data_IF_779602765141
#
_entry.id   IF_779602765141
#
_cell.length_a   1.000
_cell.length_b   1.000
_cell.length_c   1.000
_cell.angle_alpha   90.00
_cell.angle_beta   90.00
_cell.angle_gamma   90.00
#
_symmetry.space_group_name_H-M   'P 1'
#
loop_
_entity.id
_entity.type
_entity.pdbx_description
1 polymer ?
#
# COMPACT_ATOMS: atom_id res chain seq x y z
N UNK A 1 6.28 -9.76 -4.40
CA UNK A 1 4.84 -10.61 -4.95
C UNK A 1 3.93 -9.48 -5.02
N UNK A 2 3.73 -9.18 -6.37
CA UNK A 2 2.31 -8.47 -7.34
C UNK A 2 1.31 -9.66 -7.97
N UNK A 3 0.17 -9.09 -7.21
CA UNK A 3 -1.01 -10.07 -7.68
C UNK A 3 -1.44 -9.40 -8.53
N UNK A 4 -2.07 -9.95 -9.97
CA UNK A 4 -2.68 -9.52 -11.01
C UNK A 4 -4.05 -9.57 -10.79
N UNK A 5 -4.76 -10.59 -9.97
CA UNK A 5 -6.29 -10.91 -10.20
C UNK A 5 -7.01 -9.57 -9.82
N UNK A 6 -6.71 -9.08 -9.20
CA UNK A 6 -7.46 -7.81 -8.62
C UNK A 6 -6.98 -6.63 -9.29
N UNK A 7 -6.86 -6.63 -10.70
CA UNK A 7 -6.57 -5.69 -12.30
C UNK A 7 -8.23 -5.56 -12.64
N UNK A 8 -8.28 -4.19 -12.78
CA UNK A 8 -9.21 -3.54 -13.89
C UNK A 8 -9.18 -4.55 -14.77
N UNK A 9 -10.20 -4.83 -16.16
CA UNK A 9 -11.58 -5.11 -15.46
C UNK A 9 -12.15 -5.96 -15.06
N UNK A 10 -13.32 -5.60 -14.05
CA UNK A 10 -13.72 -6.45 -13.37
C UNK A 10 -14.76 -7.06 -14.08
N UNK A 11 -14.62 -8.39 -15.17
CA UNK A 11 -15.14 -9.12 -15.80
C UNK A 11 -15.55 -10.33 -15.47
N UNK A 12 -16.58 -10.76 -15.69
CA UNK A 12 -17.06 -12.65 -15.50
C UNK A 12 -15.49 -13.25 -15.56
N UNK A 13 -15.01 -14.23 -14.71
CA UNK A 13 -13.70 -15.15 -14.68
C UNK A 13 -14.01 -15.91 -14.58
N UNK A 14 -13.69 -17.26 -14.14
CA UNK A 14 -13.56 -18.84 -14.51
C UNK A 14 -12.93 -18.57 -13.05
N UNK A 15 -13.39 -17.89 -12.13
CA UNK A 15 -13.03 -18.28 -10.43
C UNK A 15 -13.93 -18.80 -10.23
N UNK A 16 -14.25 -19.69 -9.23
CA UNK A 16 -14.78 -20.22 -8.45
C UNK A 16 -15.25 -19.54 -7.28
N UNK A 17 -16.09 -18.78 -7.17
CA UNK A 17 -16.70 -18.07 -6.01
C UNK A 17 -18.29 -18.79 -5.59
N UNK A 18 -18.72 -18.69 -4.22
CA UNK A 18 -20.05 -18.81 -4.12
C UNK A 18 -20.60 -17.37 -4.33
N UNK A 19 -20.18 -16.22 -4.11
CA UNK A 19 -20.64 -15.06 -5.11
C UNK A 19 -21.22 -14.87 -6.55
N UNK A 20 -20.85 -16.07 -6.91
CA UNK A 20 -20.47 -15.75 -8.60
C UNK A 20 -22.36 -15.91 -8.99
N UNK A 21 -23.03 -16.90 -7.76
CA UNK A 21 -24.61 -17.01 -7.67
C UNK A 21 -25.14 -15.86 -6.95
N UNK A 22 -24.26 -14.78 -6.05
CA UNK A 22 -24.90 -13.82 -5.14
C UNK A 22 -26.19 -12.53 -6.21
N UNK A 23 -27.23 -12.48 -5.69
CA UNK A 23 -28.16 -11.30 -5.89
C UNK A 23 -27.61 -9.81 -5.80
N UNK A 24 -26.43 -9.70 -6.83
CA UNK A 24 -25.25 -8.31 -6.71
C UNK A 24 -25.71 -7.64 -7.93
N UNK A 25 -26.73 -7.02 -7.92
CA UNK A 25 -27.67 -5.98 -9.29
C UNK A 25 -26.22 -5.54 -10.35
N UNK A 26 -25.11 -4.99 -9.27
CA UNK A 26 -23.64 -4.36 -10.32
C UNK A 26 -23.02 -5.56 -10.59
N UNK A 27 -22.43 -5.86 -11.84
CA UNK A 27 -21.78 -7.15 -12.14
C UNK A 27 -20.40 -6.71 -12.05
N UNK A 28 -19.60 -5.54 -12.28
CA UNK A 28 -18.61 -4.77 -11.87
C UNK A 28 -18.45 -4.55 -10.27
N UNK A 29 -19.26 -5.14 -9.29
CA UNK A 29 -19.11 -4.63 -7.75
C UNK A 29 -19.02 -6.18 -7.55
N UNK A 30 -20.13 -7.17 -8.35
CA UNK A 30 -19.74 -8.17 -8.04
C UNK A 30 -18.72 -8.88 -8.50
N UNK A 31 -17.93 -8.78 -9.30
CA UNK A 31 -17.16 -9.39 -9.84
C UNK A 31 -15.48 -8.91 -9.33
N UNK A 32 -15.37 -7.73 -8.90
CA UNK A 32 -14.28 -6.87 -7.96
C UNK A 32 -14.68 -7.94 -6.37
N UNK A 33 -15.55 -8.25 -6.26
CA UNK A 33 -15.55 -9.20 -4.76
C UNK A 33 -15.40 -10.45 -5.13
N UNK A 34 -15.77 -10.99 -5.81
CA UNK A 34 -15.01 -12.40 -6.31
C UNK A 34 -13.73 -12.18 -6.50
N UNK A 35 -12.84 -11.36 -7.09
CA UNK A 35 -11.20 -11.47 -7.16
C UNK A 35 -11.08 -10.91 -5.93
N UNK A 36 -11.81 -10.23 -5.09
CA UNK A 36 -11.17 -10.11 -3.54
C UNK A 36 -11.08 -11.52 -2.98
N UNK A 37 -12.09 -11.98 -3.06
CA UNK A 37 -12.02 -13.28 -2.21
C UNK A 37 -10.98 -14.14 -2.68
N UNK A 38 -10.52 -14.37 -3.69
CA UNK A 38 -9.91 -15.17 -4.37
C UNK A 38 -8.59 -14.83 -3.81
N UNK A 39 -7.89 -13.55 -4.00
CA UNK A 39 -7.13 -12.98 -3.28
C UNK A 39 -6.83 -13.63 -2.15
N UNK A 40 -7.63 -13.05 -1.26
CA UNK A 40 -7.77 -13.73 0.47
C UNK A 40 -7.42 -15.21 0.39
N UNK A 41 -8.16 -15.79 -0.29
CA UNK A 41 -7.55 -16.95 -0.11
C UNK A 41 -6.20 -17.94 -0.86
N UNK A 42 -5.87 -17.22 -1.33
CA UNK A 42 -4.16 -17.32 -2.08
C UNK A 42 -3.49 -16.99 -1.30
N UNK A 43 -3.60 -15.49 -0.49
CA UNK A 43 -2.65 -15.13 0.42
C UNK A 43 -2.85 -15.80 2.05
N UNK A 44 -4.07 -16.66 1.98
CA UNK A 44 -4.11 -17.35 3.54
C UNK A 44 -3.32 -18.92 3.17
N UNK A 45 -3.42 -19.11 2.00
CA UNK A 45 -2.79 -20.34 1.65
C UNK A 45 -1.29 -19.97 1.48
N UNK A 46 -0.91 -18.77 0.79
CA UNK A 46 0.54 -18.12 1.19
C UNK A 46 1.24 -18.67 2.37
N UNK A 47 0.31 -17.76 3.55
CA UNK A 47 0.69 -17.73 5.17
C UNK A 47 1.00 -19.22 5.91
N UNK A 48 -0.17 -20.42 5.42
CA UNK A 48 0.16 -21.59 5.86
C UNK A 48 0.83 -22.25 5.07
N UNK A 49 1.08 -22.01 3.81
CA UNK A 49 2.62 -22.68 2.97
C UNK A 49 3.91 -22.39 3.83
N UNK A 50 3.88 -20.83 4.60
CA UNK A 50 5.17 -20.18 4.93
C UNK A 50 5.26 -21.04 6.76
N UNK A 51 3.87 -21.24 7.06
CA UNK A 51 3.83 -22.33 8.29
C UNK A 51 4.23 -23.40 8.49
N UNK A 52 3.97 -24.51 7.61
CA UNK A 52 4.30 -25.61 6.59
C UNK A 52 5.36 -25.56 6.87
N UNK A 53 6.73 -24.55 6.01
CA UNK A 53 7.63 -24.66 6.05
C UNK A 53 8.45 -24.07 7.04
N UNK A 54 8.12 -23.91 8.14
CA UNK A 54 8.94 -23.21 9.46
C UNK A 54 9.43 -22.09 9.00
N UNK A 55 8.73 -21.09 7.90
CA UNK A 55 9.19 -20.14 7.38
C UNK A 55 8.71 -18.75 8.20
N UNK A 56 7.15 -18.96 8.43
CA UNK A 56 6.36 -17.67 9.30
C UNK A 56 7.17 -16.96 10.37
N UNK A 57 7.60 -17.96 11.73
CA UNK A 57 7.93 -17.28 12.47
C UNK A 57 9.49 -16.32 12.73
N UNK A 58 10.01 -17.01 11.05
CA UNK A 58 11.31 -15.92 10.96
C UNK A 58 11.19 -14.88 9.51
N UNK A 59 9.97 -14.71 8.98
CA UNK A 59 9.49 -13.72 8.24
C UNK A 59 8.91 -12.40 8.86
N UNK A 60 9.08 -11.23 8.37
CA UNK A 60 8.51 -10.10 8.25
C UNK A 60 7.49 -9.83 7.31
N UNK A 61 6.13 -10.36 7.53
CA UNK A 61 5.39 -10.61 5.99
C UNK A 61 4.45 -8.85 6.00
N UNK A 62 5.36 -7.97 4.62
CA UNK A 62 4.36 -7.08 4.22
C UNK A 62 3.11 -7.06 3.73
N UNK A 63 2.03 -6.61 3.73
CA UNK A 63 1.41 -6.85 2.62
C UNK A 63 0.32 -5.39 2.28
N UNK A 64 0.37 -4.61 1.14
CA UNK A 64 0.20 -3.52 0.87
C UNK A 64 -0.74 -3.25 -0.27
N UNK A 65 -1.51 -2.78 -0.72
CA UNK A 65 -1.90 -2.34 -2.01
C UNK A 65 -0.59 -1.31 -2.81
N UNK A 66 -0.64 -1.52 -4.07
CA UNK A 66 0.51 -0.39 -4.61
C UNK A 66 -0.31 0.77 -5.54
N UNK A 67 -1.89 0.81 -5.34
CA UNK A 67 -2.12 2.18 -5.23
C UNK A 67 -3.76 2.25 -4.62
N UNK A 68 -4.72 3.42 -4.32
CA UNK A 68 -5.65 3.59 -3.70
C UNK A 68 -6.81 3.23 -4.83
N UNK A 69 -7.80 3.04 -4.51
CA UNK A 69 -8.79 2.53 -5.25
C UNK A 69 -9.63 3.72 -6.72
N UNK A 70 -9.09 3.01 -7.86
CA UNK A 70 -9.41 3.66 -9.20
C UNK A 70 -11.01 3.50 -9.68
N UNK A 71 -11.91 2.61 -8.96
CA UNK A 71 -13.41 1.75 -9.27
C UNK A 71 -14.27 3.22 -9.68
N UNK A 72 -14.85 3.41 -10.89
CA UNK A 72 -15.45 4.81 -10.99
C UNK A 72 -16.91 4.49 -10.15
N UNK A 73 -17.30 2.91 -10.62
CA UNK A 73 -18.87 2.95 -9.49
C UNK A 73 -18.68 3.39 -8.24
N UNK A 74 -17.47 3.35 -7.64
CA UNK A 74 -17.34 3.74 -5.72
C UNK A 74 -17.54 5.14 -6.00
N UNK A 75 -17.24 5.96 -6.89
CA UNK A 75 -17.62 7.33 -7.09
C UNK A 75 -19.18 7.45 -7.28
N UNK A 76 -19.73 6.60 -8.06
CA UNK A 76 -20.71 7.18 -9.02
C UNK A 76 -22.01 7.86 -7.52
N UNK A 77 -22.33 9.17 -7.96
CA UNK A 77 -22.80 9.99 -7.68
C UNK A 77 -22.33 10.81 -6.11
N UNK A 78 -21.04 10.72 -5.80
CA UNK A 78 -20.26 11.76 -4.99
C UNK A 78 -19.51 12.73 -5.63
N UNK A 79 -19.67 13.83 -5.29
CA UNK A 79 -19.31 14.84 -5.74
C UNK A 79 -17.53 15.09 -5.36
N UNK A 80 -17.21 14.18 -4.95
CA UNK A 80 -15.69 14.77 -4.40
C UNK A 80 -15.08 12.92 -3.58
N UNK A 81 -13.62 12.67 -4.20
CA UNK A 81 -13.41 11.64 -3.05
C UNK A 81 -13.45 12.13 -2.16
N UNK A 82 -13.49 10.68 -0.93
CA UNK A 82 -13.74 11.14 0.51
C UNK A 82 -11.94 11.24 0.53
N UNK A 83 -11.55 11.41 1.54
CA UNK A 83 -10.48 10.63 2.54
C UNK A 83 -9.78 9.38 2.41
N UNK A 84 -11.17 8.65 2.71
CA UNK A 84 -11.07 6.97 3.05
C UNK A 84 -10.79 6.47 1.90
N UNK A 85 -11.01 7.02 0.69
CA UNK A 85 -10.85 6.70 -0.57
C UNK A 85 -9.29 6.71 -1.07
N UNK A 86 -8.34 7.59 -0.03
CA UNK A 86 -7.05 7.44 -0.63
C UNK A 86 -5.90 6.06 0.39
N UNK A 87 -6.67 5.77 1.28
CA UNK A 87 -6.19 4.92 2.08
C UNK A 87 -5.64 3.35 1.45
N UNK A 88 -4.76 2.95 1.95
CA UNK A 88 -4.20 1.70 0.95
C UNK A 88 -3.67 0.72 2.35
N UNK A 89 -4.55 -0.35 2.35
CA UNK A 89 -4.45 -1.26 3.32
C UNK A 89 -2.60 -1.39 3.45
N UNK A 90 -2.45 -1.23 4.70
CA UNK A 90 -0.65 -1.80 5.04
C UNK A 90 -0.96 -2.70 6.58
N UNK A 91 -0.75 -4.30 6.32
CA UNK A 91 0.05 -5.15 7.31
C UNK A 91 1.35 -5.49 7.48
N UNK A 92 1.54 -5.80 8.61
CA UNK A 92 2.69 -5.93 9.08
C UNK A 92 2.77 -7.27 10.04
N UNK A 93 2.77 -8.63 9.43
CA UNK A 93 2.69 -9.77 10.18
C UNK A 93 4.45 -9.87 10.79
N UNK A 94 4.33 -10.25 12.02
CA UNK A 94 5.77 -10.52 12.64
C UNK A 94 6.27 -9.63 12.62
N UNK A 95 5.77 -8.70 12.77
CA UNK A 95 6.69 -7.21 13.43
C UNK A 95 7.22 -7.23 14.80
N UNK A 96 9.15 -6.67 14.88
CA UNK A 96 9.71 -7.01 15.92
C UNK A 96 9.26 -6.05 16.75
N UNK A 97 8.68 -4.81 16.12
CA UNK A 97 8.67 -3.34 16.70
C UNK A 97 7.35 -2.85 16.58
N UNK A 98 6.88 -2.08 17.62
CA UNK A 98 5.46 -1.89 17.59
C UNK A 98 5.18 0.02 17.08
N UNK A 99 4.34 -0.04 15.95
CA UNK A 99 4.17 1.06 15.90
C UNK A 99 2.95 2.07 16.29
N UNK A 100 2.70 3.37 16.96
CA UNK A 100 1.33 3.54 17.33
C UNK A 100 0.30 4.05 16.46
N UNK A 101 -0.82 3.21 16.54
CA UNK A 101 -1.79 2.79 15.68
C UNK A 101 -2.61 4.79 15.38
N UNK A 102 -2.92 4.87 14.11
CA UNK A 102 -3.52 5.91 13.89
C UNK A 102 -2.45 7.19 13.31
N UNK A 103 -1.21 6.79 12.82
CA UNK A 103 -0.50 7.38 12.23
C UNK A 103 -0.65 7.79 10.76
N UNK A 104 -0.60 8.41 10.09
CA UNK A 104 -0.67 8.77 8.63
C UNK A 104 0.96 8.99 7.75
N UNK A 105 1.22 7.42 7.16
CA UNK A 105 2.21 7.14 6.80
C UNK A 105 1.96 7.26 4.79
N UNK A 106 2.78 7.16 4.11
CA UNK A 106 3.17 6.99 2.79
C UNK A 106 3.42 5.75 2.62
N UNK A 107 3.81 5.31 1.20
CA UNK A 107 4.33 3.74 0.98
C UNK A 107 5.89 4.17 0.64
N UNK A 108 6.59 5.43 0.70
CA UNK A 108 7.97 5.76 0.76
C UNK A 108 8.50 5.56 2.12
N UNK A 109 7.70 5.44 3.27
CA UNK A 109 7.90 5.44 4.11
C UNK A 109 8.22 3.55 4.97
N UNK A 110 7.68 2.91 4.06
CA UNK A 110 7.71 1.53 4.13
C UNK A 110 9.16 1.18 4.24
N UNK A 111 9.72 1.17 3.61
CA UNK A 111 11.33 1.00 3.02
C UNK A 111 12.35 0.92 4.48
N UNK A 112 12.24 2.30 4.86
CA UNK A 112 12.47 2.65 5.98
C UNK A 112 12.27 1.96 7.25
N UNK A 113 11.17 1.60 7.45
CA UNK A 113 11.04 1.31 8.45
C UNK A 113 10.84 -0.45 9.22
N UNK A 114 10.55 -0.97 7.20
CA UNK A 114 11.44 -2.50 7.22
C UNK A 114 12.86 -2.49 7.67
N UNK A 115 13.75 -1.37 7.69
CA UNK A 115 15.30 -1.74 7.81
C UNK A 115 15.19 -1.56 9.12
N UNK A 116 14.76 -0.56 9.73
CA UNK A 116 14.54 -0.83 11.53
C UNK A 116 14.05 -2.01 12.01
N UNK A 117 13.05 -2.22 11.18
CA UNK A 117 12.47 -3.90 11.85
C UNK A 117 13.55 -4.86 11.62
N UNK A 118 14.59 -5.34 10.67
CA UNK A 118 15.59 -5.48 10.43
C UNK A 118 16.62 -5.70 11.27
N UNK A 119 17.00 -4.50 12.11
CA UNK A 119 17.97 -3.79 12.80
C UNK A 119 18.87 -3.61 11.99
N UNK A 120 18.79 -3.20 10.78
CA UNK A 120 19.74 -2.66 9.96
C UNK A 120 20.14 -1.39 9.87
N UNK A 121 20.25 -0.71 11.16
CA UNK A 121 20.60 0.27 11.66
C UNK A 121 21.42 1.22 11.25
N UNK A 122 22.46 0.35 10.54
CA UNK A 122 23.95 0.74 9.45
C UNK A 122 23.98 1.06 8.63
N UNK A 123 22.71 0.35 8.06
CA UNK A 123 22.11 0.73 6.62
C UNK A 123 22.37 2.23 5.86
N UNK A 124 23.32 2.65 5.16
CA UNK A 124 22.82 3.97 4.85
C UNK A 124 21.71 4.04 4.23
N UNK A 125 20.71 4.64 4.32
CA UNK A 125 19.35 4.96 3.49
C UNK A 125 19.50 6.05 2.74
N UNK A 126 19.52 6.33 1.58
CA UNK A 126 19.22 7.43 0.55
C UNK A 126 18.10 7.68 -0.22
N UNK A 127 16.82 7.11 0.29
CA UNK A 127 15.88 7.41 0.45
C UNK A 127 15.12 8.76 0.94
N UNK A 128 13.94 9.17 0.17
CA UNK A 128 13.16 10.07 0.48
C UNK A 128 12.05 9.83 1.99
N UNK A 129 11.67 8.62 2.33
CA UNK A 129 11.03 7.94 3.42
C UNK A 129 11.65 8.21 4.53
N UNK A 130 10.66 7.92 5.62
CA UNK A 130 11.10 8.07 7.27
C UNK A 130 10.43 6.81 7.98
N UNK A 131 11.36 6.45 8.57
CA UNK A 131 10.98 5.19 9.22
C UNK A 131 9.78 5.64 10.38
N UNK A 132 8.42 5.09 10.04
CA UNK A 132 7.84 5.20 10.96
C UNK A 132 7.96 4.92 12.98
N UNK A 133 8.81 3.97 13.05
CA UNK A 133 9.31 3.58 13.99
C UNK A 133 10.20 4.92 14.92
N UNK A 134 10.91 5.55 13.87
CA UNK A 134 12.02 6.85 14.51
C UNK A 134 11.41 8.14 14.77
N UNK A 135 10.28 8.56 13.49
CA UNK A 135 9.53 9.72 13.59
C UNK A 135 8.02 9.40 13.60
N UNK A 136 7.32 9.93 14.60
CA UNK A 136 6.04 9.82 14.10
C UNK A 136 5.20 10.99 12.93
N UNK A 137 5.58 10.33 12.25
CA UNK A 137 5.29 10.98 10.91
C UNK A 137 3.81 10.87 10.82
N UNK A 138 2.85 11.72 10.73
CA UNK A 138 1.81 11.38 10.45
C UNK A 138 1.11 12.27 9.50
N UNK A 139 1.19 12.91 8.45
CA UNK A 139 1.78 13.35 7.45
C UNK A 139 1.97 12.31 6.00
N UNK A 140 1.45 12.41 5.09
CA UNK A 140 1.37 11.83 3.72
C UNK A 140 1.13 12.33 2.82
N UNK A 141 1.70 12.74 1.21
CA UNK A 141 1.38 13.37 0.27
C UNK A 141 0.93 12.12 -0.79
N UNK A 142 -0.03 12.67 -1.72
CA UNK A 142 -0.41 11.63 -2.55
C UNK A 142 0.32 12.80 -4.11
N UNK A 143 0.90 11.98 -5.19
CA UNK A 143 1.71 12.73 -6.24
C UNK A 143 0.68 13.02 -7.16
N UNK A 144 -0.48 12.77 -7.36
CA UNK A 144 -1.50 12.36 -8.52
C UNK A 144 -2.25 13.50 -8.24
N UNK A 145 -2.91 13.79 -7.09
CA UNK A 145 -3.83 15.17 -6.86
C UNK A 145 -2.93 16.34 -6.20
N UNK A 146 -1.78 16.05 -5.75
CA UNK A 146 -1.25 17.15 -5.10
C UNK A 146 -1.78 17.04 -3.34
N UNK A 147 -2.75 15.96 -3.11
CA UNK A 147 -3.63 15.85 -1.82
C UNK A 147 -2.38 15.63 -0.73
N UNK A 148 -2.45 16.40 0.63
CA UNK A 148 -1.80 15.79 1.98
C UNK A 148 -2.72 15.74 3.07
N UNK A 149 -2.71 14.71 3.89
CA UNK A 149 -3.08 14.05 4.98
C UNK A 149 -2.24 14.47 5.72
N UNK A 150 -3.05 13.91 7.38
CA UNK A 150 -1.92 13.97 8.54
C UNK A 150 -2.39 15.35 9.31
N UNK A 151 -2.46 15.39 10.52
CA UNK A 151 -1.86 16.71 11.27
C UNK A 151 -0.68 17.34 11.71
N UNK A 152 0.22 17.34 10.81
CA UNK A 152 0.86 17.99 10.73
C UNK A 152 1.01 19.32 10.10
N UNK A 153 2.31 20.27 10.55
CA UNK A 153 2.30 21.62 10.46
C UNK A 153 2.24 21.91 8.65
N UNK A 154 1.99 22.97 7.92
CA UNK A 154 2.13 23.73 6.45
C UNK A 154 3.52 23.38 6.38
N UNK A 155 4.67 23.41 7.18
CA UNK A 155 5.36 23.21 6.45
C UNK A 155 5.85 21.62 6.11
N UNK A 156 5.75 20.76 6.98
CA UNK A 156 6.09 19.18 6.76
C UNK A 156 5.10 19.09 5.83
N UNK A 157 3.93 19.54 5.71
CA UNK A 157 2.44 18.89 4.45
C UNK A 157 3.10 19.44 3.10
N UNK A 158 3.65 20.74 2.74
CA UNK A 158 4.56 21.50 1.84
C UNK A 158 5.87 20.93 1.74
N UNK A 159 6.64 20.31 2.64
CA UNK A 159 7.94 19.32 2.41
C UNK A 159 7.51 18.10 1.80
N UNK A 160 6.47 17.25 2.14
CA UNK A 160 6.18 15.92 1.74
C UNK A 160 5.73 15.69 0.47
N UNK A 161 5.02 17.02 -0.08
CA UNK A 161 4.69 17.33 -1.80
C UNK A 161 5.91 17.77 -2.30
N UNK A 162 6.62 18.31 -1.95
CA UNK A 162 8.08 18.55 -2.70
C UNK A 162 9.08 17.35 -2.64
N UNK A 163 8.66 16.15 -1.71
CA UNK A 163 9.61 14.59 -2.46
C UNK A 163 8.85 13.79 -3.11
N UNK A 164 7.64 14.37 -3.74
CA UNK A 164 7.59 13.55 -5.10
C UNK A 164 7.79 14.69 -6.24
N UNK A 165 7.94 15.68 -6.08
CA UNK A 165 8.71 17.07 -7.19
C UNK A 165 10.58 15.97 -7.38
N UNK A 166 10.86 15.65 -5.71
CA UNK A 166 12.51 15.51 -6.20
C UNK A 166 12.50 14.06 -6.61
N UNK A 167 11.65 13.36 -6.66
CA UNK A 167 11.57 11.91 -6.75
C UNK A 167 11.47 12.13 -8.18
N UNK A 168 10.40 12.65 -8.79
CA UNK A 168 11.19 13.13 -10.15
C UNK A 168 12.01 13.21 -10.72
N UNK A 169 12.25 14.29 -10.64
CA UNK A 169 13.81 15.26 -10.78
C UNK A 169 14.95 13.75 -11.08
N UNK A 170 15.10 13.17 -9.75
CA UNK A 170 16.02 12.02 -10.04
C UNK A 170 16.25 10.44 -10.61
N UNK A 171 14.38 10.41 -10.70
CA UNK A 171 14.36 9.46 -11.73
C UNK A 171 14.66 9.76 -13.52
N UNK A 172 14.63 11.31 -13.16
CA UNK A 172 14.92 11.74 -14.84
C UNK A 172 15.94 12.01 -15.28
N UNK A 173 17.21 12.05 -13.91
CA UNK A 173 18.62 11.95 -14.41
C UNK A 173 18.97 10.99 -14.30
N UNK A 174 20.38 11.26 -15.39
CA UNK A 174 21.18 10.32 -15.79
C UNK A 174 22.12 9.41 -15.08
N UNK A 175 22.67 10.30 -13.90
CA UNK A 175 23.54 10.08 -12.55
C UNK A 175 22.67 8.82 -12.14
N UNK A 176 21.12 8.76 -11.78
CA UNK A 176 20.33 8.07 -11.65
C UNK A 176 20.65 6.67 -11.53
N UNK A 177 20.45 7.00 -13.42
CA UNK A 177 20.52 5.40 -14.32
C UNK A 177 21.62 5.07 -14.06
N UNK A 178 23.16 5.66 -14.03
CA UNK A 178 24.59 5.08 -13.66
C UNK A 178 24.55 4.20 -12.55
N UNK A 179 23.84 4.45 -11.52
CA UNK A 179 24.04 3.87 -10.34
C UNK A 179 22.71 2.46 -10.41
N UNK A 180 22.70 1.88 -10.86
CA UNK A 180 21.22 1.14 -11.08
C UNK A 180 22.35 -0.26 -12.12
#
# INVERSE_FOLDING_TARGET
>A
MVTMSRHEPYTKSDIESPLNNADIPDEEAKYYLVTTQYVDRCLGGFIDSLKACGLYDRSIIVITGDHDSITRNQYEGREKRELSDRYIPLFILNAPLKAETGNVIAQIDIYPSLLDMMHAQDYDFHGLGESVFRHQSDCAADHSSGWVGGNRSDSVRQYRKELWRVSDILLRTDDFKSRL
#
